data_IF_635091170605
#
_entry.id   IF_635091170605
#
_cell.length_a   1.000
_cell.length_b   1.000
_cell.length_c   1.000
_cell.angle_alpha   90.00
_cell.angle_beta   90.00
_cell.angle_gamma   90.00
#
_symmetry.space_group_name_H-M   'P 1'
#
loop_
_entity.id
_entity.type
_entity.pdbx_description
1 polymer ?
#
# COMPACT_ATOMS: atom_id res chain seq x y z
N UNK A 1 9.42 -21.89 -16.85
CA UNK A 1 9.93 -21.79 -15.56
C UNK A 1 10.38 -20.77 -15.78
N UNK A 2 9.94 -19.95 -15.10
CA UNK A 2 10.95 -18.36 -14.84
C UNK A 2 11.27 -18.83 -13.58
N UNK A 3 12.94 -18.20 -13.18
CA UNK A 3 13.37 -18.41 -12.34
C UNK A 3 13.46 -17.00 -11.52
N UNK A 4 12.37 -16.88 -10.47
CA UNK A 4 12.15 -16.24 -9.43
C UNK A 4 13.39 -15.52 -8.67
N UNK A 5 14.45 -16.48 -8.71
CA UNK A 5 15.49 -15.72 -7.88
C UNK A 5 16.63 -14.57 -8.80
N UNK A 6 15.88 -14.35 -9.38
CA UNK A 6 16.60 -12.83 -9.93
C UNK A 6 15.89 -11.40 -9.37
N UNK A 7 14.80 -11.57 -8.38
CA UNK A 7 14.55 -10.32 -7.86
C UNK A 7 15.61 -10.30 -6.39
N UNK A 8 16.39 -9.83 -6.80
CA UNK A 8 17.01 -8.19 -6.09
C UNK A 8 18.38 -7.55 -6.52
N UNK A 9 18.42 -6.44 -6.13
CA UNK A 9 20.07 -5.86 -6.68
C UNK A 9 19.67 -4.63 -5.15
N UNK A 10 18.23 -4.86 -4.58
CA UNK A 10 17.88 -3.81 -3.44
C UNK A 10 17.19 -4.42 -2.21
N UNK A 11 17.33 -5.83 -2.21
CA UNK A 11 16.92 -6.40 -1.34
C UNK A 11 14.87 -6.45 -0.49
N UNK A 12 14.64 -5.97 -1.68
CA UNK A 12 13.04 -5.72 -1.68
C UNK A 12 12.11 -7.51 -1.67
N UNK A 13 12.91 -8.42 -1.93
CA UNK A 13 12.63 -10.01 -2.66
C UNK A 13 11.90 -10.47 -0.95
N UNK A 14 11.81 -10.02 0.37
CA UNK A 14 11.54 -10.68 1.55
C UNK A 14 10.69 -9.42 2.28
N UNK A 15 10.62 -8.45 1.86
CA UNK A 15 9.93 -7.29 2.73
C UNK A 15 8.89 -7.71 3.41
N UNK A 16 7.73 -8.72 2.64
CA UNK A 16 7.06 -8.65 3.41
C UNK A 16 7.25 -9.67 5.08
N UNK A 17 8.00 -10.59 4.98
CA UNK A 17 8.53 -11.25 5.86
C UNK A 17 9.84 -10.18 7.23
N UNK A 18 10.40 -9.51 6.39
CA UNK A 18 11.02 -8.49 7.31
C UNK A 18 10.61 -7.42 8.12
N UNK A 19 9.36 -6.62 7.81
CA UNK A 19 8.89 -6.19 7.99
C UNK A 19 8.26 -5.99 9.82
N UNK A 20 9.07 -5.39 11.02
CA UNK A 20 8.28 -5.78 12.06
C UNK A 20 7.45 -5.43 12.49
N UNK A 21 6.88 -5.72 13.39
CA UNK A 21 5.32 -6.02 14.38
C UNK A 21 6.29 -4.54 15.10
N UNK A 22 4.95 -3.63 15.14
CA UNK A 22 5.38 -1.98 15.86
C UNK A 22 4.57 -2.13 16.76
N UNK A 23 5.39 -1.71 18.26
CA UNK A 23 4.68 -1.75 19.37
C UNK A 23 3.90 -0.19 19.38
N UNK A 24 4.36 0.46 18.60
CA UNK A 24 3.21 1.89 18.29
C UNK A 24 3.42 2.63 17.26
N UNK A 25 2.88 3.48 17.03
CA UNK A 25 3.09 4.59 15.67
C UNK A 25 3.72 5.53 15.79
N UNK A 26 4.86 5.98 16.37
CA UNK A 26 5.59 7.30 16.79
C UNK A 26 6.80 7.30 15.92
N UNK A 27 6.06 8.33 14.89
CA UNK A 27 7.08 8.53 13.69
C UNK A 27 7.00 7.15 12.56
N UNK A 28 5.62 6.63 12.50
CA UNK A 28 5.25 6.06 11.06
C UNK A 28 3.96 6.81 10.44
N UNK A 29 4.06 6.59 9.54
CA UNK A 29 2.48 6.73 8.71
C UNK A 29 1.63 5.57 8.14
N UNK A 30 0.25 5.69 8.53
CA UNK A 30 -0.15 5.02 8.11
C UNK A 30 -0.18 5.05 6.42
N UNK A 31 -0.43 3.81 5.76
CA UNK A 31 -0.54 3.37 4.44
C UNK A 31 -1.97 3.44 3.76
N UNK A 32 -2.31 3.79 3.06
CA UNK A 32 -3.83 3.90 2.81
C UNK A 32 -4.17 1.87 2.34
N UNK A 33 -4.91 1.50 2.86
CA UNK A 33 -5.77 0.28 3.05
C UNK A 33 -6.17 -0.49 1.05
N UNK A 34 -5.13 -0.20 0.20
CA UNK A 34 -5.23 -0.39 -1.32
C UNK A 34 -3.84 -1.27 -2.11
N UNK A 35 -4.05 -1.02 -3.46
CA UNK A 35 -3.04 -1.89 -3.64
C UNK A 35 -1.77 -0.94 -4.05
N UNK A 36 -2.18 1.27 -4.00
CA UNK A 36 -1.49 2.41 -3.92
C UNK A 36 -0.70 2.30 -2.75
N UNK A 37 -0.94 1.82 -1.10
CA UNK A 37 -0.30 2.30 -0.36
C UNK A 37 0.35 0.88 0.14
N UNK A 38 -0.07 -0.68 -0.82
CA UNK A 38 1.09 -1.46 -0.21
C UNK A 38 1.71 -1.58 -1.42
N UNK A 39 1.91 -0.81 -2.60
CA UNK A 39 2.91 -0.80 -3.38
C UNK A 39 3.86 0.48 -2.95
N UNK A 40 3.69 1.71 -2.08
CA UNK A 40 4.44 2.36 -1.61
C UNK A 40 4.87 1.49 -0.87
N UNK A 41 4.98 1.07 0.23
CA UNK A 41 5.03 -0.14 1.12
C UNK A 41 6.50 -1.11 0.24
N UNK A 42 6.06 -1.76 -0.86
CA UNK A 42 6.96 -2.75 -1.53
C UNK A 42 8.19 -1.95 -2.04
N UNK A 43 8.09 -0.79 -2.55
CA UNK A 43 8.80 0.25 -3.36
C UNK A 43 10.10 1.29 -1.98
N UNK A 44 10.06 0.95 -0.66
CA UNK A 44 10.32 1.80 0.22
C UNK A 44 11.55 0.56 0.85
N UNK A 45 10.99 -0.31 0.53
CA UNK A 45 11.90 -2.14 1.15
C UNK A 45 11.82 -2.18 2.64
N UNK A 46 12.75 -2.94 3.46
CA UNK A 46 12.03 -3.69 4.40
C UNK A 46 12.59 -2.89 5.57
N UNK A 47 13.94 -1.79 5.62
CA UNK A 47 14.29 -0.53 6.52
C UNK A 47 13.12 0.05 6.57
N UNK A 48 12.09 0.37 6.15
CA UNK A 48 11.22 1.83 6.33
C UNK A 48 9.82 1.22 5.99
N UNK A 49 9.46 -0.24 6.32
CA UNK A 49 8.25 -0.47 6.57
C UNK A 49 7.67 -1.08 7.48
N UNK A 50 6.86 -0.96 8.34
CA UNK A 50 6.28 -1.70 9.60
C UNK A 50 4.49 -2.00 9.56
N UNK A 51 4.59 -2.98 10.28
CA UNK A 51 3.22 -3.83 10.54
C UNK A 51 2.25 -3.65 11.39
N UNK A 52 1.61 -3.58 11.75
CA UNK A 52 0.47 -3.83 13.18
C UNK A 52 -0.97 -4.55 12.78
N UNK A 53 -1.07 -5.47 13.49
CA UNK A 53 -2.35 -6.61 14.20
C UNK A 53 -3.47 -5.70 13.40
N UNK A 54 -4.42 -5.68 12.54
CA UNK A 54 -5.78 -5.04 11.85
C UNK A 54 -6.67 -5.61 12.76
N UNK A 55 -7.54 -4.15 13.01
CA UNK A 55 -9.02 -4.74 14.01
C UNK A 55 -9.56 -4.09 13.35
N UNK A 56 -10.86 -4.97 12.20
CA UNK A 56 -12.21 -4.82 11.93
C UNK A 56 -13.56 -4.40 12.87
N UNK A 57 -13.00 -5.26 14.05
CA UNK A 57 -14.68 -4.98 14.56
C UNK A 57 -15.18 -4.32 14.95
N UNK A 58 -15.05 -2.92 15.02
CA UNK A 58 -15.35 -1.87 14.67
C UNK A 58 -15.83 -1.36 13.53
N UNK A 59 -15.44 -2.03 12.37
CA UNK A 59 -15.82 -1.56 11.43
C UNK A 59 -16.70 -1.33 11.00
N UNK A 60 -17.69 -0.04 9.97
CA UNK A 60 -18.74 -0.22 9.47
C UNK A 60 -18.57 0.10 7.80
N UNK A 61 -19.25 -0.52 6.75
CA UNK A 61 -19.33 -0.30 5.66
C UNK A 61 -21.27 -0.13 4.89
N UNK A 62 -20.89 1.13 4.17
CA UNK A 62 -22.34 1.24 3.13
C UNK A 62 -22.28 0.51 2.02
N UNK A 63 -23.11 -0.38 2.26
CA UNK A 63 -23.86 -1.46 0.84
C UNK A 63 -24.62 -0.84 0.08
N UNK A 64 -24.31 -0.64 -1.31
CA UNK A 64 -25.15 -0.19 -1.86
C UNK A 64 -25.99 -1.16 -3.39
N UNK A 65 -26.98 -1.37 -3.08
CA UNK A 65 -28.04 -2.68 -3.84
C UNK A 65 -28.73 -1.79 -4.84
N UNK A 66 -28.59 -2.11 -5.98
CA UNK A 66 -29.42 -1.67 -7.19
C UNK A 66 -30.66 -2.65 -7.63
N UNK A 67 -31.79 -2.08 -7.54
CA UNK A 67 -32.48 -2.91 -7.91
C UNK A 67 -33.70 -2.26 -9.02
N UNK A 68 -34.03 -2.78 -9.96
CA UNK A 68 -34.87 -2.47 -11.05
C UNK A 68 -34.76 -0.74 -11.52
N UNK A 69 -33.19 -0.06 -11.26
CA UNK A 69 -32.57 1.00 -11.01
C UNK A 69 -33.25 2.44 -10.36
N UNK A 70 -33.18 1.87 -9.17
CA UNK A 70 -33.64 2.32 -7.51
C UNK A 70 -32.24 1.87 -7.04
N UNK A 71 -31.66 2.52 -6.35
CA UNK A 71 -30.04 2.73 -5.67
C UNK A 71 -30.65 2.70 -4.07
N UNK A 72 -30.79 1.67 -3.44
CA UNK A 72 -30.99 1.54 -2.06
C UNK A 72 -29.38 1.03 -1.24
N UNK A 73 -29.07 1.86 -0.17
CA UNK A 73 -27.94 1.96 0.91
C UNK A 73 -28.01 2.00 2.24
N UNK A 74 -27.60 0.69 2.95
CA UNK A 74 -27.55 0.76 4.36
C UNK A 74 -26.41 0.68 4.70
N UNK A 75 -25.69 0.80 5.86
CA UNK A 75 -24.59 0.63 7.02
C UNK A 75 -25.34 -0.99 7.35
N UNK A 76 -23.90 -1.86 7.16
CA UNK A 76 -23.37 -2.82 7.60
C UNK A 76 -22.34 -3.03 8.25
N UNK A 77 -22.08 -3.94 9.60
CA UNK A 77 -20.74 -4.37 10.45
C UNK A 77 -19.75 -4.63 8.52
N UNK A 78 -18.29 -4.31 8.76
CA UNK A 78 -17.42 -4.98 8.13
C UNK A 78 -17.19 -6.73 8.40
N UNK A 79 -17.60 -7.43 7.17
CA UNK A 79 -17.16 -8.69 7.61
C UNK A 79 -16.11 -9.89 6.93
N UNK A 80 -15.98 -10.28 7.73
CA UNK A 80 -14.32 -11.64 6.81
C UNK A 80 -14.97 -11.25 5.57
N UNK A 81 -15.71 -11.80 5.05
CA UNK A 81 -16.00 -11.55 2.89
C UNK A 81 -15.65 -10.36 2.87
N UNK A 82 -15.62 -9.29 3.30
CA UNK A 82 -15.47 -7.75 2.81
C UNK A 82 -13.79 -7.46 3.04
N UNK A 83 -13.42 -8.38 3.77
CA UNK A 83 -12.30 -8.41 4.41
C UNK A 83 -11.00 -9.10 3.00
N UNK A 84 -11.71 -10.21 2.97
CA UNK A 84 -11.09 -10.90 2.16
C UNK A 84 -11.34 -10.88 0.28
N UNK A 85 -12.34 -9.94 0.17
CA UNK A 85 -12.29 -8.78 -1.04
C UNK A 85 -11.24 -7.97 -1.12
N UNK A 86 -11.28 -6.89 -0.13
CA UNK A 86 -9.68 -5.98 -0.09
C UNK A 86 -8.79 -6.79 -0.24
N UNK A 87 -8.84 -7.83 0.22
CA UNK A 87 -7.16 -8.76 0.32
C UNK A 87 -6.75 -9.07 -1.49
N UNK A 88 -7.56 -9.67 -1.93
CA UNK A 88 -7.88 -10.07 -3.01
C UNK A 88 -7.67 -8.76 -3.92
N UNK A 89 -8.50 -8.04 -3.90
CA UNK A 89 -7.89 -6.93 -4.68
C UNK A 89 -6.54 -6.22 -4.54
N UNK A 90 -5.94 -5.86 -3.83
CA UNK A 90 -4.76 -5.31 -3.15
C UNK A 90 -3.74 -6.76 -3.65
N UNK A 91 -3.59 -7.15 -3.62
CA UNK A 91 -2.90 -8.88 -3.53
C UNK A 91 -2.85 -9.01 -5.43
N UNK A 92 -4.04 -8.65 -5.85
CA UNK A 92 -4.27 -8.15 -7.46
C UNK A 92 -3.45 -7.52 -8.27
N UNK A 93 -3.45 -6.16 -7.60
CA UNK A 93 -2.77 -4.46 -8.36
C UNK A 93 -0.88 -5.27 -7.90
N UNK A 94 -1.11 -5.91 -6.92
CA UNK A 94 0.26 -6.14 -6.49
C UNK A 94 0.91 -6.99 -7.56
N UNK A 95 0.13 -8.40 -7.90
CA UNK A 95 0.70 -9.44 -8.82
C UNK A 95 0.78 -8.61 -10.10
N UNK A 96 -0.02 -7.40 -10.80
CA UNK A 96 0.13 -6.66 -12.05
C UNK A 96 1.71 -5.97 -12.25
N UNK A 97 2.08 -5.32 -10.66
CA UNK A 97 3.67 -5.00 -10.60
C UNK A 97 4.36 -5.61 -10.39
N UNK A 98 3.98 -7.44 -10.61
CA UNK A 98 5.06 -8.42 -10.49
C UNK A 98 5.97 -8.27 -8.99
N UNK A 99 4.71 -8.05 -8.27
CA UNK A 99 4.85 -7.89 -6.49
C UNK A 99 4.67 -9.32 -5.68
N UNK A 100 5.11 -10.00 -5.02
CA UNK A 100 4.54 -10.94 -4.07
C UNK A 100 3.28 -10.32 -3.66
N UNK A 101 2.29 -11.35 -3.24
CA UNK A 101 1.12 -11.21 -2.26
C UNK A 101 1.38 -10.76 -0.92
N UNK A 102 0.90 -9.66 -0.02
CA UNK A 102 1.20 -9.41 0.92
C UNK A 102 0.94 -10.20 2.14
N UNK A 103 0.64 -10.40 3.10
CA UNK A 103 0.40 -11.25 4.23
C UNK A 103 -0.97 -10.48 5.21
N UNK A 104 -1.75 -10.98 4.62
CA UNK A 104 -2.87 -10.41 5.24
C UNK A 104 -3.35 -10.20 6.54
N UNK A 105 -4.42 -9.35 7.31
CA UNK A 105 -4.61 -8.99 8.39
C UNK A 105 -3.48 -7.59 9.31
N UNK A 106 -2.83 -7.12 8.45
CA UNK A 106 -1.96 -6.04 9.27
C UNK A 106 -1.91 -4.91 8.26
N UNK A 107 -2.35 -3.62 9.03
CA UNK A 107 -2.45 -2.50 8.80
C UNK A 107 -0.59 -2.16 8.59
N UNK A 108 -0.60 -1.45 7.18
CA UNK A 108 0.84 -1.25 6.92
C UNK A 108 1.27 -0.07 7.31
N UNK A 109 2.60 -0.15 7.78
CA UNK A 109 3.24 1.58 7.58
C UNK A 109 4.30 1.99 7.51
N UNK A 110 4.78 2.93 7.12
CA UNK A 110 5.97 3.62 6.46
C UNK A 110 6.43 4.75 7.35
N UNK A 111 8.10 4.41 7.48
CA UNK A 111 8.23 5.21 8.70
C UNK A 111 8.74 6.56 8.41
N UNK A 112 8.38 7.25 9.20
CA UNK A 112 8.83 8.61 8.47
C UNK A 112 10.67 9.21 8.64
N UNK A 113 11.15 9.93 7.36
CA UNK A 113 12.54 10.27 7.83
C UNK A 113 12.73 10.98 9.00
N UNK A 114 14.16 10.82 9.70
CA UNK A 114 14.17 11.27 11.01
C UNK A 114 13.73 12.87 11.38
N UNK A 115 14.40 13.69 10.56
CA UNK A 115 14.26 14.82 10.10
C UNK A 115 13.09 15.53 9.38
N UNK A 116 11.94 14.90 9.33
CA UNK A 116 10.88 15.23 8.66
C UNK A 116 9.63 16.09 9.44
N UNK A 117 9.71 17.18 8.85
CA UNK A 117 8.51 18.27 9.55
C UNK A 117 7.36 17.58 10.09
N UNK A 118 7.28 18.23 11.37
CA UNK A 118 6.42 17.50 12.14
C UNK A 118 4.86 18.33 11.33
N UNK A 119 4.66 19.24 10.65
CA UNK A 119 3.77 19.61 10.47
C UNK A 119 3.72 19.39 8.90
N UNK A 120 4.02 18.68 8.22
CA UNK A 120 4.35 18.36 6.71
C UNK A 120 3.67 17.13 6.52
N UNK A 121 2.84 16.95 5.24
CA UNK A 121 2.33 15.81 5.17
C UNK A 121 3.30 14.72 4.71
N UNK A 122 3.52 13.87 4.81
CA UNK A 122 4.80 13.24 4.26
C UNK A 122 3.98 12.26 3.74
N UNK A 123 2.23 11.71 3.31
CA UNK A 123 1.75 10.65 2.41
C UNK A 123 1.38 11.96 1.28
N UNK A 124 0.77 12.80 1.84
CA UNK A 124 0.44 13.38 0.56
C UNK A 124 1.65 14.04 -0.43
N UNK A 125 3.17 14.61 0.13
CA UNK A 125 4.18 14.86 -0.72
C UNK A 125 4.57 13.19 -1.44
N UNK A 126 4.37 12.19 -1.00
CA UNK A 126 4.67 10.96 -1.83
C UNK A 126 3.80 11.58 -2.95
N UNK A 127 2.49 11.35 -2.87
CA UNK A 127 1.78 10.94 -3.57
C UNK A 127 1.84 12.24 -4.72
N UNK A 128 2.13 13.67 -4.48
CA UNK A 128 2.39 14.65 -5.34
C UNK A 128 3.79 14.33 -5.83
N UNK A 129 4.76 13.55 -5.47
CA UNK A 129 5.98 13.36 -5.95
C UNK A 129 5.57 12.32 -7.37
N UNK A 130 4.81 10.86 -6.64
CA UNK A 130 4.34 10.03 -8.09
C UNK A 130 3.17 10.63 -9.13
N UNK A 131 2.21 11.33 -8.61
CA UNK A 131 1.31 11.72 -9.45
C UNK A 131 1.48 12.84 -10.58
N UNK A 132 2.80 13.52 -10.52
CA UNK A 132 3.07 14.89 -11.29
C UNK A 132 4.52 14.23 -11.82
N UNK A 133 4.62 12.91 -12.33
CA UNK A 133 5.46 12.24 -12.73
C UNK A 133 5.04 12.26 -14.13
N UNK A 134 6.16 12.43 -14.99
CA UNK A 134 5.68 12.60 -17.08
C UNK A 134 5.81 10.84 -17.19
N UNK A 135 6.47 10.00 -16.18
CA UNK A 135 6.03 8.75 -16.23
C UNK A 135 4.69 8.08 -16.29
N UNK A 136 3.87 8.59 -15.55
CA UNK A 136 2.41 8.32 -14.88
C UNK A 136 1.72 8.86 -16.07
N UNK A 137 1.89 10.09 -17.00
CA UNK A 137 0.72 10.69 -18.15
C UNK A 137 1.18 10.08 -19.21
N UNK A 138 2.30 9.36 -19.14
CA UNK A 138 2.41 8.92 -20.99
C UNK A 138 1.75 7.54 -21.03
N UNK A 139 1.91 6.80 -20.14
CA UNK A 139 2.13 4.81 -20.42
C UNK A 139 0.51 4.63 -20.31
N UNK A 140 -0.68 5.13 -19.45
CA UNK A 140 -1.84 5.08 -18.83
C UNK A 140 -1.14 4.25 -17.40
N UNK A 141 -1.81 4.25 -16.15
CA UNK A 141 -0.87 4.15 -14.64
C UNK A 141 -1.29 2.47 -14.53
N UNK A 142 -0.04 1.95 -15.34
CA UNK A 142 0.00 0.90 -15.23
C UNK A 142 0.91 0.29 -13.41
N UNK A 143 0.47 -0.46 -13.03
CA UNK A 143 1.26 -0.80 -11.37
C UNK A 143 2.86 -1.03 -11.77
N UNK A 144 3.26 -2.03 -12.79
CA UNK A 144 5.15 -1.27 -12.95
C UNK A 144 5.64 -0.04 -13.03
N UNK A 145 5.00 0.48 -14.17
CA UNK A 145 5.17 2.13 -14.06
C UNK A 145 5.52 2.73 -12.78
N UNK A 146 3.91 2.68 -12.21
CA UNK A 146 4.37 3.13 -10.74
C UNK A 146 5.23 2.96 -9.95
N UNK A 147 5.69 1.44 -9.87
CA UNK A 147 6.47 0.95 -9.02
C UNK A 147 7.83 1.66 -8.74
N UNK A 148 8.22 1.49 -10.46
CA UNK A 148 9.03 2.20 -10.83
C UNK A 148 9.29 3.81 -10.14
N UNK A 149 8.04 4.63 -10.50
CA UNK A 149 8.16 6.21 -9.96
C UNK A 149 8.02 5.86 -8.72
N UNK A 150 7.60 5.62 -7.60
CA UNK A 150 7.72 5.15 -6.43
C UNK A 150 8.79 5.02 -5.55
N UNK A 151 9.63 3.81 -6.31
CA UNK A 151 11.26 3.82 -5.71
C UNK A 151 11.97 4.98 -6.22
N UNK A 152 11.89 6.00 -7.03
CA UNK A 152 12.42 6.99 -7.33
C UNK A 152 11.48 8.10 -6.07
N UNK A 153 10.66 8.04 -5.79
CA UNK A 153 9.92 8.85 -4.71
C UNK A 153 10.88 8.54 -3.45
N UNK A 154 11.27 7.23 -3.08
CA UNK A 154 11.83 7.00 -2.02
C UNK A 154 13.05 7.56 -2.02
N UNK A 155 13.63 7.31 -3.08
CA UNK A 155 14.78 8.32 -3.38
C UNK A 155 15.56 9.13 -3.32
N UNK A 156 14.13 10.09 -2.92
CA UNK A 156 13.80 11.56 -3.21
C UNK A 156 13.74 12.03 -1.86
N UNK A 157 12.85 11.33 -1.28
CA UNK A 157 12.26 11.71 0.23
C UNK A 157 13.43 11.10 1.27
N UNK A 158 14.01 10.26 1.06
CA UNK A 158 15.02 9.22 2.41
C UNK A 158 15.92 9.14 2.20
N UNK A 159 16.67 10.55 1.93
CA UNK A 159 17.86 10.83 1.41
C UNK A 159 18.74 11.51 2.65
#
# INVERSE_FOLDING_TARGET
>A
MIDLAAIDANGTGRLWDEAPLLPDTVGWVELEENGWGSLKAWAAGPGRVGRMPQDDSSRRVKVSCETGGVITSRDEPFTPADRAGLEDSINLYLADAGVPPRPVGFTWFLRLPEDWPADRDFAGEFDRIVNTSPATDADGVMPDVVLRVMREAVRRLYR
#
